data_IF_287487612297
#
_entry.id   IF_287487612297
#
_cell.length_a   1.000
_cell.length_b   1.000
_cell.length_c   1.000
_cell.angle_alpha   90.00
_cell.angle_beta   90.00
_cell.angle_gamma   90.00
#
_symmetry.space_group_name_H-M   'P 1'
#
loop_
_entity.id
_entity.type
_entity.pdbx_description
1 polymer ?
#
# COMPACT_ATOMS: atom_id res chain seq x y z
N UNK A 1 2.02 18.28 3.58
CA UNK A 1 2.10 17.18 2.67
C UNK A 1 1.08 16.72 3.44
N UNK A 2 -0.11 15.72 2.54
CA UNK A 2 -1.23 15.20 3.24
C UNK A 2 -0.49 14.02 2.73
N UNK A 3 0.21 13.18 2.26
CA UNK A 3 0.39 11.74 1.95
C UNK A 3 1.62 10.99 3.00
N UNK A 4 2.29 12.45 3.16
CA UNK A 4 3.69 12.30 4.61
C UNK A 4 3.19 12.04 5.60
N UNK A 5 1.78 12.60 5.76
CA UNK A 5 1.30 12.71 7.29
C UNK A 5 0.56 11.60 7.62
N UNK A 6 -0.53 11.02 6.62
CA UNK A 6 -0.72 9.61 6.80
C UNK A 6 0.20 8.35 6.88
N UNK A 7 1.23 8.48 6.32
CA UNK A 7 2.76 7.47 6.11
C UNK A 7 2.83 7.88 7.60
N UNK A 8 3.51 8.90 8.18
CA UNK A 8 4.05 9.03 9.81
C UNK A 8 3.21 8.28 10.74
N UNK A 9 1.60 8.86 10.38
CA UNK A 9 0.73 8.07 11.59
C UNK A 9 0.76 6.34 11.61
N UNK A 10 0.79 6.10 10.29
CA UNK A 10 0.65 4.70 9.80
C UNK A 10 1.82 3.90 10.43
N UNK A 11 3.10 4.54 10.55
CA UNK A 11 4.55 3.99 10.55
C UNK A 11 4.70 3.92 12.28
N UNK A 12 3.88 4.85 13.03
CA UNK A 12 4.28 5.11 14.44
C UNK A 12 2.72 4.04 15.03
N UNK A 13 1.93 3.54 14.49
CA UNK A 13 0.54 2.54 14.74
C UNK A 13 -0.49 3.76 15.45
N UNK A 14 -0.72 5.12 14.72
CA UNK A 14 -1.67 6.14 15.57
C UNK A 14 -2.22 6.10 14.67
N UNK A 15 -3.52 4.78 14.76
CA UNK A 15 -4.65 4.69 13.87
C UNK A 15 -6.01 5.16 14.03
N UNK A 16 -6.27 5.76 15.39
CA UNK A 16 -7.44 6.83 16.00
C UNK A 16 -6.72 8.22 15.36
N UNK A 17 -5.89 8.53 15.57
CA UNK A 17 -5.07 9.75 15.01
C UNK A 17 -5.27 9.56 13.16
N UNK A 18 -5.15 8.33 12.85
CA UNK A 18 -4.89 8.62 10.99
C UNK A 18 -6.75 8.49 10.95
N UNK A 19 -7.61 7.73 11.70
CA UNK A 19 -9.24 8.06 10.70
C UNK A 19 -9.83 9.59 11.26
N UNK A 20 -8.98 9.96 12.42
CA UNK A 20 -9.27 11.67 12.10
C UNK A 20 -8.46 12.42 11.15
N UNK A 21 -7.07 12.19 10.90
CA UNK A 21 -6.73 12.55 9.97
C UNK A 21 -7.28 12.67 8.23
N UNK A 22 -7.58 10.85 8.32
CA UNK A 22 -8.22 10.82 6.92
C UNK A 22 -9.74 11.22 6.71
N UNK A 23 -10.79 11.42 7.71
CA UNK A 23 -11.78 12.00 7.56
C UNK A 23 -11.65 13.63 7.08
N UNK A 24 -10.61 13.99 7.88
CA UNK A 24 -10.68 15.57 7.67
C UNK A 24 -9.37 15.97 6.03
N UNK A 25 -9.29 15.11 5.10
CA UNK A 25 -9.09 15.20 4.34
C UNK A 25 -9.48 14.65 3.04
N UNK A 26 -10.23 13.65 3.32
CA UNK A 26 -10.82 12.86 2.12
C UNK A 26 -11.52 13.53 1.47
N UNK A 27 -11.96 15.41 1.61
CA UNK A 27 -12.81 15.90 0.67
C UNK A 27 -11.71 16.18 -0.55
N UNK A 28 -10.74 16.48 0.12
CA UNK A 28 -9.48 17.19 -0.52
C UNK A 28 -9.06 16.00 -1.99
N UNK A 29 -9.73 14.79 -2.24
CA UNK A 29 -9.41 14.05 -2.70
C UNK A 29 -9.76 13.91 -3.66
N UNK A 30 -11.04 14.87 -4.31
CA UNK A 30 -11.07 15.86 -5.61
C UNK A 30 -10.28 16.57 -6.22
N UNK A 31 -9.63 17.09 -5.76
CA UNK A 31 -8.59 18.35 -5.79
C UNK A 31 -7.35 18.07 -6.03
N UNK A 32 -6.71 16.30 -5.48
CA UNK A 32 -5.90 15.67 -5.56
C UNK A 32 -5.80 14.53 -5.51
N UNK A 33 -6.30 13.75 -6.59
CA UNK A 33 -6.41 12.70 -7.06
C UNK A 33 -5.23 11.22 -6.57
N UNK A 34 -4.30 11.69 -5.92
CA UNK A 34 -2.89 10.58 -5.12
C UNK A 34 -3.16 10.36 -4.34
N UNK A 35 -4.44 11.21 -3.41
CA UNK A 35 -4.07 11.07 -1.82
C UNK A 35 -5.39 9.81 -1.35
N UNK A 36 -6.33 9.83 -2.85
CA UNK A 36 -7.35 8.20 -2.68
C UNK A 36 -6.27 7.23 -2.08
N UNK A 37 -5.85 6.82 -3.08
CA UNK A 37 -5.32 4.95 -3.26
C UNK A 37 -4.11 5.73 -2.09
N UNK A 38 -3.65 6.74 -1.57
CA UNK A 38 -2.78 6.76 0.38
C UNK A 38 -3.54 6.58 1.27
N UNK A 39 -5.37 7.41 1.21
CA UNK A 39 -6.12 6.79 2.01
C UNK A 39 -6.79 5.27 2.34
N UNK A 40 -6.52 4.94 1.02
CA UNK A 40 -6.93 3.63 0.68
C UNK A 40 -5.98 2.35 1.54
N UNK A 41 -4.64 2.69 1.27
CA UNK A 41 -3.36 1.46 1.75
C UNK A 41 -3.36 2.10 3.10
N UNK A 42 -3.76 3.36 3.95
CA UNK A 42 -3.42 3.43 5.43
C UNK A 42 -4.60 2.51 6.02
N UNK A 43 -5.60 3.21 5.07
CA UNK A 43 -6.58 2.30 6.58
C UNK A 43 -6.89 0.66 5.73
N UNK A 44 -6.23 0.25 4.42
CA UNK A 44 -5.89 -1.28 4.80
C UNK A 44 -4.94 -1.52 5.75
N UNK A 45 -3.96 -1.32 5.81
CA UNK A 45 -2.83 -1.21 6.95
C UNK A 45 -3.94 -1.40 8.47
N UNK A 46 -4.72 -0.02 8.53
CA UNK A 46 -4.97 -0.05 9.75
C UNK A 46 -6.26 -1.11 9.74
N UNK A 47 -7.10 -2.17 9.22
CA UNK A 47 -7.88 -2.80 9.32
C UNK A 47 -6.85 -4.57 9.56
N UNK A 48 -5.64 -4.55 8.45
CA UNK A 48 -4.73 -5.43 8.49
C UNK A 48 -4.08 -5.61 10.62
N UNK A 49 -4.28 -4.51 11.04
CA UNK A 49 -3.27 -4.18 12.48
C UNK A 49 -4.44 -4.85 13.24
N UNK A 50 -5.59 -4.82 12.77
CA UNK A 50 -7.00 -5.00 14.03
C UNK A 50 -7.45 -6.37 13.32
N UNK A 51 -6.84 -7.10 12.51
CA UNK A 51 -6.68 -8.70 12.38
C UNK A 51 -8.28 -8.33 11.19
N UNK A 52 -8.78 -7.54 10.86
CA UNK A 52 -9.96 -7.64 9.73
C UNK A 52 -9.12 -7.79 8.13
N UNK A 53 -8.65 -9.23 8.01
CA UNK A 53 -8.11 -9.09 6.69
C UNK A 53 -8.45 -9.15 5.47
N UNK A 54 -9.92 -9.44 5.73
CA UNK A 54 -10.53 -9.06 4.81
C UNK A 54 -11.21 -8.26 3.59
N UNK A 55 -11.53 -7.08 4.43
CA UNK A 55 -11.45 -5.52 4.01
C UNK A 55 -10.31 -4.97 4.07
N UNK A 56 -8.84 -5.52 4.83
CA UNK A 56 -7.84 -4.91 4.13
C UNK A 56 -7.10 -5.24 2.58
N UNK A 57 -7.28 -6.00 2.02
CA UNK A 57 -7.24 -6.63 0.82
C UNK A 57 -7.68 -6.09 0.00
N UNK A 58 -9.42 -5.78 0.10
CA UNK A 58 -10.49 -5.12 -1.05
C UNK A 58 -9.46 -3.67 -0.58
N UNK A 59 -9.52 -2.51 0.41
CA UNK A 59 -8.87 -1.75 0.41
C UNK A 59 -7.30 -1.98 -0.49
N UNK A 60 -6.31 -2.54 -0.49
CA UNK A 60 -5.25 -2.44 -0.60
C UNK A 60 -5.30 -2.83 -2.57
N UNK A 61 -5.95 -3.63 -3.15
CA UNK A 61 -7.06 -3.58 -4.16
C UNK A 61 -7.12 -2.40 -4.62
N UNK A 62 -7.75 -1.61 -4.60
CA UNK A 62 -8.19 -0.37 -4.85
C UNK A 62 -6.92 0.36 -4.65
N UNK A 63 -6.17 0.41 -3.81
CA UNK A 63 -5.24 1.34 -3.69
C UNK A 63 -4.02 1.04 -5.26
N UNK A 64 -4.11 -0.51 -4.87
CA UNK A 64 -3.05 -0.66 -6.37
C UNK A 64 -3.72 -0.44 -7.86
N UNK A 65 -4.72 -0.46 -7.99
CA UNK A 65 -5.87 -0.26 -9.15
C UNK A 65 -5.46 1.55 -9.17
N UNK A 66 -5.77 2.14 -7.97
CA UNK A 66 -5.80 4.15 -8.13
C UNK A 66 -4.16 4.50 -8.69
N UNK A 67 -3.61 3.75 -7.68
CA UNK A 67 -1.79 3.75 -7.88
C UNK A 67 -1.54 3.73 -9.78
N UNK A 68 -1.70 2.62 -9.95
CA UNK A 68 -1.80 2.27 -11.47
C UNK A 68 -2.33 3.17 -12.54
N UNK A 69 -3.99 3.79 -12.26
CA UNK A 69 -4.25 4.49 -13.21
C UNK A 69 -3.67 5.97 -13.30
N UNK A 70 -2.84 5.92 -12.13
CA UNK A 70 -2.44 7.49 -11.70
C UNK A 70 -0.86 7.07 -12.30
N UNK A 71 -0.34 6.41 -13.06
CA UNK A 71 1.18 5.78 -13.23
C UNK A 71 2.08 6.32 -12.37
N UNK A 72 1.60 5.70 -10.99
CA UNK A 72 2.82 5.87 -9.86
C UNK A 72 2.85 4.38 -9.60
N UNK A 73 3.93 3.75 -10.55
CA UNK A 73 4.67 2.37 -10.25
C UNK A 73 5.14 2.02 -8.91
N UNK A 74 5.64 2.91 -8.47
CA UNK A 74 6.54 2.77 -7.25
C UNK A 74 5.15 2.22 -6.12
N UNK A 75 4.53 3.07 -6.30
CA UNK A 75 3.62 3.03 -4.94
C UNK A 75 2.40 2.09 -5.15
N UNK A 76 2.44 1.73 -6.68
CA UNK A 76 1.69 0.07 -6.31
C UNK A 76 2.65 -0.94 -6.41
N UNK A 77 3.61 -0.99 -6.50
CA UNK A 77 4.78 -2.10 -6.37
C UNK A 77 4.61 -2.29 -4.71
N UNK A 78 5.03 -1.05 -4.07
CA UNK A 78 4.96 -1.18 -2.91
C UNK A 78 3.58 -1.56 -2.45
N UNK A 79 2.88 -1.13 -2.67
CA UNK A 79 1.12 -1.64 -2.24
C UNK A 79 1.22 -3.15 -2.20
N UNK A 80 1.11 -3.83 -3.28
CA UNK A 80 1.42 -4.92 -3.70
C UNK A 80 2.19 -5.91 -2.60
N UNK A 81 3.64 -5.65 -2.33
CA UNK A 81 4.23 -6.04 -1.30
C UNK A 81 3.83 -5.98 0.25
N UNK A 82 3.00 -5.04 0.60
CA UNK A 82 2.03 -4.99 1.58
C UNK A 82 0.80 -5.78 1.40
N UNK A 83 0.26 -6.07 0.38
CA UNK A 83 -0.91 -6.93 0.41
C UNK A 83 -0.74 -8.56 0.31
N UNK A 84 0.84 -8.49 0.25
CA UNK A 84 1.52 -9.85 -0.10
C UNK A 84 1.76 -10.76 1.63
N UNK A 85 1.42 -9.73 2.44
CA UNK A 85 1.82 -9.86 3.89
C UNK A 85 0.90 -10.02 4.73
N UNK A 86 -0.26 -10.00 3.79
CA UNK A 86 -1.91 -10.04 4.53
C UNK A 86 -2.36 -11.24 4.63
N UNK A 87 -2.48 -12.26 6.07
CA UNK A 87 -3.32 -13.34 5.59
C UNK A 87 -4.31 -13.28 4.89
N UNK A 88 -4.78 -14.52 4.17
CA UNK A 88 -5.39 -14.28 3.42
C UNK A 88 -5.55 -13.72 2.39
N UNK A 89 -4.51 -12.94 1.94
CA UNK A 89 -4.35 -12.68 0.16
C UNK A 89 -3.87 -13.94 -0.61
N UNK A 90 -4.55 -13.45 -1.94
CA UNK A 90 -4.17 -14.59 -2.62
C UNK A 90 -3.28 -14.30 -3.68
N UNK A 91 -2.73 -15.14 -4.46
CA UNK A 91 -1.78 -15.11 -5.32
C UNK A 91 0.15 -14.47 -4.95
N UNK A 92 0.10 -14.32 -3.38
CA UNK A 92 1.08 -14.04 -2.89
C UNK A 92 2.46 -14.02 -3.58
N UNK A 93 3.06 -15.08 -4.36
CA UNK A 93 4.28 -15.41 -5.60
C UNK A 93 3.87 -13.94 -6.48
N UNK A 94 2.62 -14.23 -6.54
CA UNK A 94 2.78 -13.20 -8.26
C UNK A 94 2.83 -11.64 -7.84
N UNK A 95 1.68 -11.59 -6.65
CA UNK A 95 2.30 -10.27 -5.86
C UNK A 95 3.76 -9.30 -6.20
N UNK A 96 4.26 -10.50 -5.51
CA UNK A 96 5.67 -10.35 -4.85
C UNK A 96 7.04 -10.82 -6.00
N UNK A 97 5.97 -11.30 -7.38
CA UNK A 97 6.61 -11.06 -8.80
C UNK A 97 6.57 -9.72 -9.40
N UNK A 98 5.27 -9.51 -9.60
CA UNK A 98 5.06 -8.46 -9.75
C UNK A 98 5.59 -6.42 -9.16
N UNK A 99 5.87 -6.88 -7.76
CA UNK A 99 6.37 -5.83 -7.57
C UNK A 99 8.07 -5.53 -7.49
N UNK A 100 8.44 -7.25 -7.84
CA UNK A 100 9.76 -6.87 -7.70
C UNK A 100 10.36 -6.64 -9.24
N UNK A 101 9.47 -6.90 -10.55
CA UNK A 101 9.88 -6.14 -12.06
C UNK A 101 9.75 -4.96 -11.59
N UNK A 102 8.92 -4.40 -11.14
CA UNK A 102 8.79 -2.85 -10.88
C UNK A 102 9.79 -2.29 -10.51
N UNK A 103 10.08 -2.61 -8.99
CA UNK A 103 11.40 -2.13 -8.31
C UNK A 103 12.56 -2.24 -9.38
N UNK A 104 12.69 -3.42 -10.02
CA UNK A 104 13.75 -3.49 -11.06
C UNK A 104 14.07 -2.25 -12.18
N UNK A 105 12.57 -2.49 -12.73
CA UNK A 105 12.90 -1.18 -14.14
C UNK A 105 12.88 -0.05 -13.54
N UNK A 106 12.63 0.24 -12.09
CA UNK A 106 12.97 1.82 -11.69
C UNK A 106 14.20 1.72 -11.14
N UNK A 107 15.00 0.73 -10.62
CA UNK A 107 16.58 0.57 -10.42
C UNK A 107 16.22 1.25 -8.92
N UNK A 108 15.35 0.77 -8.14
CA UNK A 108 14.67 1.18 -6.62
C UNK A 108 15.03 -0.63 -5.73
N UNK A 109 16.73 -0.56 -6.04
CA UNK A 109 17.83 -1.56 -5.39
C UNK A 109 17.47 -2.15 -3.69
N UNK A 110 16.76 -1.03 -3.41
CA UNK A 110 16.67 -1.37 -1.77
C UNK A 110 15.46 -2.37 -1.13
N UNK A 111 14.63 -1.86 -2.24
CA UNK A 111 13.33 -2.58 -2.61
C UNK A 111 13.06 -3.90 -3.10
N UNK A 112 13.69 -3.87 -4.56
CA UNK A 112 14.06 -5.12 -4.90
C UNK A 112 14.72 -6.47 -4.34
N UNK A 113 15.58 -5.96 -3.20
CA UNK A 113 16.60 -7.02 -2.83
C UNK A 113 15.46 -7.63 -1.53
N UNK A 114 15.04 -6.50 -0.67
CA UNK A 114 13.60 -6.85 0.15
C UNK A 114 12.82 -7.67 -0.13
N UNK A 115 12.44 -7.22 -1.27
CA UNK A 115 11.05 -8.57 -2.15
C UNK A 115 11.74 -9.81 -2.61
N UNK A 116 12.95 -10.05 -2.80
CA UNK A 116 13.71 -11.33 -3.44
C UNK A 116 14.18 -12.10 -2.05
N UNK A 117 14.16 -11.32 -0.79
CA UNK A 117 14.31 -12.10 0.61
C UNK A 117 13.27 -12.83 1.17
N UNK A 118 11.96 -12.09 0.56
CA UNK A 118 10.33 -12.73 0.65
C UNK A 118 10.11 -13.65 -0.32
N UNK A 119 10.78 -14.37 -1.51
CA UNK A 119 10.54 -15.46 -2.64
C UNK A 119 10.94 -16.54 -2.30
N UNK A 120 10.70 -17.83 -2.36
CA UNK A 120 11.43 -18.77 -2.37
C UNK A 120 12.95 -18.89 -3.46
N UNK A 121 13.57 -19.25 -2.90
CA UNK A 121 14.87 -19.79 -3.89
C UNK A 121 14.80 -21.40 -4.67
N UNK A 122 14.61 -20.44 -6.09
CA UNK A 122 14.14 -21.37 -6.96
C UNK A 122 14.90 -22.69 -6.99
#
# INVERSE_FOLDING_TARGET
MAPAHIEILVALGRWDELREFVERVRPLTAATPLLGPFIDRAQARSLAAAGDHASAIDLFESAITGFASLTCPFEAARTRELLADVPGATGRQGLLGDALATYESLGAAPHAARVRAKLPAA
#
